data_IF_186515563145
#
_entry.id   IF_186515563145
#
_cell.length_a   1.000
_cell.length_b   1.000
_cell.length_c   1.000
_cell.angle_alpha   90.00
_cell.angle_beta   90.00
_cell.angle_gamma   90.00
#
_symmetry.space_group_name_H-M   'P 1'
#
loop_
_entity.id
_entity.type
_entity.pdbx_description
1 polymer ?
#
# COMPACT_ATOMS: atom_id res chain seq x y z
N UNK A 1 22.59 -20.49 35.03
CA UNK A 1 21.15 -19.81 34.60
C UNK A 1 22.01 -18.68 34.05
N UNK A 2 21.93 -18.71 33.00
CA UNK A 2 22.72 -17.67 31.65
C UNK A 2 21.94 -17.49 30.31
N UNK A 3 20.96 -18.56 30.42
CA UNK A 3 20.75 -19.10 28.54
C UNK A 3 19.42 -18.29 28.53
N UNK A 4 18.33 -18.17 29.61
CA UNK A 4 17.08 -17.75 29.51
C UNK A 4 17.26 -16.09 29.26
N UNK A 5 18.54 -15.06 29.79
CA UNK A 5 18.62 -13.75 30.09
C UNK A 5 18.91 -13.58 28.61
N UNK A 6 20.03 -14.45 27.87
CA UNK A 6 20.39 -13.96 26.75
C UNK A 6 19.62 -14.32 25.72
N UNK A 7 18.14 -15.22 25.77
CA UNK A 7 16.82 -15.38 24.94
C UNK A 7 16.34 -13.95 25.08
N UNK A 8 15.80 -13.41 26.20
CA UNK A 8 15.26 -12.75 26.38
C UNK A 8 15.66 -10.88 25.91
N UNK A 9 16.88 -10.62 25.84
CA UNK A 9 17.73 -9.43 25.71
C UNK A 9 17.09 -9.64 23.72
N UNK A 10 17.48 -10.87 23.03
CA UNK A 10 17.75 -10.87 21.40
C UNK A 10 16.01 -10.78 21.47
N UNK A 11 15.37 -11.52 21.75
CA UNK A 11 13.48 -10.82 21.65
C UNK A 11 13.61 -9.49 21.91
N UNK A 12 13.89 -8.48 23.09
CA UNK A 12 13.73 -6.44 23.67
C UNK A 12 14.41 -6.38 22.32
N UNK A 13 15.34 -6.43 21.68
CA UNK A 13 16.04 -6.23 20.25
C UNK A 13 14.72 -5.82 19.33
N UNK A 14 14.53 -7.42 19.10
CA UNK A 14 13.54 -7.38 17.95
C UNK A 14 12.60 -6.52 17.82
N UNK A 15 11.76 -6.87 19.01
CA UNK A 15 10.66 -5.48 19.68
C UNK A 15 11.01 -4.22 19.49
N UNK A 16 11.80 -3.88 19.86
CA UNK A 16 12.04 -2.58 19.74
C UNK A 16 12.39 -1.89 18.75
N UNK A 17 12.86 -2.58 17.83
CA UNK A 17 13.11 -2.34 16.30
C UNK A 17 12.11 -2.33 15.77
N UNK A 18 11.14 -3.28 15.60
CA UNK A 18 9.92 -3.67 15.14
C UNK A 18 8.81 -1.98 15.57
N UNK A 19 8.88 -1.67 17.00
CA UNK A 19 8.03 -0.61 17.47
C UNK A 19 8.41 0.55 16.36
N UNK A 20 9.84 0.71 16.56
CA UNK A 20 10.70 1.95 16.13
C UNK A 20 9.91 2.03 14.03
N UNK A 21 10.19 0.87 13.36
CA UNK A 21 9.66 0.84 12.43
C UNK A 21 8.23 0.77 12.33
N UNK A 22 7.29 0.27 12.64
CA UNK A 22 6.11 0.67 12.85
C UNK A 22 5.82 2.18 13.36
N UNK A 23 6.85 3.15 14.11
CA UNK A 23 6.10 4.59 14.07
C UNK A 23 6.92 5.33 12.63
N UNK A 24 8.26 4.34 12.04
CA UNK A 24 8.61 5.15 10.43
C UNK A 24 7.56 5.12 9.70
N UNK A 25 6.43 3.61 9.55
CA UNK A 25 5.37 3.22 8.52
C UNK A 25 4.25 4.19 9.19
N UNK A 26 3.68 4.29 9.98
CA UNK A 26 2.94 5.76 10.20
C UNK A 26 2.81 6.79 9.71
N UNK A 27 4.44 7.33 9.96
CA UNK A 27 4.70 8.36 9.61
C UNK A 27 4.21 8.73 8.03
N UNK A 28 5.14 7.68 7.64
CA UNK A 28 4.99 7.64 6.29
C UNK A 28 3.59 7.40 5.51
N UNK A 29 2.65 6.46 6.34
CA UNK A 29 0.92 6.91 6.14
C UNK A 29 0.49 8.17 6.43
N UNK A 30 0.83 9.05 7.07
CA UNK A 30 0.31 10.05 7.71
C UNK A 30 0.96 11.35 6.48
N UNK A 31 2.22 10.95 5.75
CA UNK A 31 2.58 11.86 4.60
C UNK A 31 1.31 11.43 3.41
N UNK A 32 1.36 10.29 2.93
CA UNK A 32 0.68 9.38 2.42
C UNK A 32 -0.79 10.32 2.18
N UNK A 33 -1.39 10.34 3.51
CA UNK A 33 -2.78 10.86 3.48
C UNK A 33 -2.88 12.65 3.26
N UNK A 34 -1.95 13.25 3.24
CA UNK A 34 -1.50 14.37 3.62
C UNK A 34 -1.55 14.82 1.92
N UNK A 35 -0.90 13.99 1.28
CA UNK A 35 -0.80 13.90 -0.17
C UNK A 35 -2.16 14.47 -0.53
N UNK A 36 -2.96 13.25 -0.22
CA UNK A 36 -4.09 12.79 -1.26
C UNK A 36 -5.39 14.18 -0.50
N UNK A 37 -5.56 14.55 0.76
CA UNK A 37 -6.11 16.04 0.86
C UNK A 37 -5.95 17.43 0.26
N UNK A 38 -3.96 17.13 0.08
CA UNK A 38 -4.01 18.74 -0.86
C UNK A 38 -4.59 18.40 -2.42
N UNK A 39 -4.19 16.98 -2.83
CA UNK A 39 -5.23 16.72 -4.10
C UNK A 39 -6.20 17.25 -4.45
N UNK A 40 -7.09 16.63 -3.34
CA UNK A 40 -8.43 16.51 -3.09
C UNK A 40 -8.96 18.29 -2.64
N UNK A 41 -8.15 19.38 -2.20
CA UNK A 41 -7.67 20.72 -2.22
C UNK A 41 -8.20 21.24 -3.47
N UNK A 42 -7.12 20.55 -4.27
CA UNK A 42 -7.09 20.98 -5.76
C UNK A 42 -7.93 20.41 -6.68
N UNK A 43 -9.00 19.84 -6.55
CA UNK A 43 -10.16 19.54 -6.97
C UNK A 43 -9.75 18.00 -7.50
N UNK A 44 -8.83 17.20 -7.17
CA UNK A 44 -8.49 15.74 -7.84
C UNK A 44 -9.38 14.60 -6.58
N UNK A 45 -9.67 13.40 -7.93
CA UNK A 45 -10.75 12.42 -7.23
C UNK A 45 -9.90 11.59 -6.48
N UNK A 46 -9.49 11.37 -5.06
CA UNK A 46 -8.41 10.67 -4.29
C UNK A 46 -9.25 8.90 -4.67
N UNK A 47 -10.22 9.07 -4.62
CA UNK A 47 -10.67 7.35 -5.09
C UNK A 47 -9.85 7.21 -6.49
N UNK A 48 -10.24 7.43 -7.55
CA UNK A 48 -9.46 7.08 -8.52
C UNK A 48 -7.60 7.08 -8.79
N UNK A 49 -7.54 8.26 -8.28
CA UNK A 49 -5.45 8.27 -7.65
C UNK A 49 -5.61 7.17 -7.05
N UNK A 50 -6.07 6.88 -6.28
CA UNK A 50 -6.03 5.46 -5.07
C UNK A 50 -5.93 3.82 -5.88
N UNK A 51 -6.48 3.88 -7.04
CA UNK A 51 -7.06 3.07 -8.02
C UNK A 51 -5.60 2.81 -9.19
N UNK A 52 -5.50 4.56 -9.85
CA UNK A 52 -4.31 4.37 -10.29
C UNK A 52 -2.64 4.08 -9.58
N UNK A 53 -2.68 4.44 -8.31
CA UNK A 53 -1.43 3.88 -7.55
C UNK A 53 -1.39 2.61 -7.46
N UNK A 54 -2.74 2.00 -7.40
CA UNK A 54 -2.79 0.89 -7.47
C UNK A 54 -1.99 -0.38 -8.80
N UNK A 55 -2.53 0.26 -9.56
CA UNK A 55 -2.46 -0.22 -11.04
C UNK A 55 -0.98 -0.34 -11.31
N UNK A 56 -0.13 1.11 -10.91
CA UNK A 56 0.66 1.11 -10.83
C UNK A 56 1.60 0.35 -10.12
N UNK A 57 1.98 -0.82 -9.49
CA UNK A 57 2.29 -1.51 -8.41
C UNK A 57 2.52 -2.78 -9.24
N UNK A 58 1.62 -2.91 -10.27
CA UNK A 58 1.32 -4.61 -10.64
C UNK A 58 2.37 -4.41 -11.76
N UNK A 59 2.78 -5.64 -12.48
CA UNK A 59 3.63 -6.06 -13.60
C UNK A 59 2.69 -5.12 -14.82
N UNK A 60 3.28 -4.92 -15.49
CA UNK A 60 2.89 -4.76 -17.18
C UNK A 60 2.29 -5.23 -17.72
N UNK A 61 2.75 -6.57 -18.09
CA UNK A 61 1.90 -7.45 -18.60
C UNK A 61 0.50 -8.21 -17.98
N UNK A 62 1.01 -8.33 -16.54
CA UNK A 62 -0.51 -8.65 -15.24
C UNK A 62 -1.34 -7.71 -15.47
N UNK A 63 -1.17 -6.02 -15.39
CA UNK A 63 -2.06 -5.22 -15.75
C UNK A 63 -2.74 -5.26 -17.36
N UNK A 64 -2.05 -5.28 -18.35
CA UNK A 64 -2.13 -5.17 -19.99
C UNK A 64 -3.64 -6.77 -19.76
N UNK A 65 -3.20 -8.00 -19.62
CA UNK A 65 -4.34 -8.86 -19.35
C UNK A 65 -5.49 -8.66 -18.70
N UNK A 66 -5.28 -7.84 -17.48
CA UNK A 66 -6.31 -7.25 -16.31
C UNK A 66 -7.40 -6.68 -17.32
N UNK A 67 -6.65 -6.17 -18.36
CA UNK A 67 -7.70 -4.75 -18.85
C UNK A 67 -8.33 -5.44 -20.21
N UNK A 68 -7.44 -6.66 -20.69
CA UNK A 68 -8.05 -7.07 -21.86
C UNK A 68 -9.22 -7.98 -21.49
N UNK A 69 -9.11 -8.57 -20.18
CA UNK A 69 -10.37 -9.54 -20.21
C UNK A 69 -11.84 -8.50 -19.23
N UNK A 70 -10.87 -7.21 -18.67
CA UNK A 70 -12.37 -6.46 -18.12
C UNK A 70 -12.92 -5.47 -19.36
N UNK A 71 -12.37 -5.61 -20.27
CA UNK A 71 -12.64 -5.10 -21.81
C UNK A 71 -13.96 -6.55 -22.37
N UNK A 72 -13.56 -7.45 -22.47
CA UNK A 72 -14.48 -8.75 -22.86
C UNK A 72 -15.35 -8.59 -22.39
N UNK A 73 -15.27 -8.53 -21.38
CA UNK A 73 -16.22 -8.89 -20.09
C UNK A 73 -17.79 -7.82 -20.24
N UNK A 74 -16.79 -6.12 -20.39
CA UNK A 74 -17.60 -5.11 -20.53
C UNK A 74 -18.98 -5.53 -21.65
N UNK A 75 -17.28 -5.72 -22.90
CA UNK A 75 -18.59 -6.04 -23.60
C UNK A 75 -19.50 -7.09 -24.31
N UNK A 76 -19.47 -7.92 -23.48
CA UNK A 76 -20.11 -9.43 -23.19
C UNK A 76 -21.32 -8.82 -22.60
N UNK A 77 -21.53 -7.96 -21.67
CA UNK A 77 -22.48 -7.26 -20.74
C UNK A 77 -23.00 -5.84 -21.23
N UNK A 78 -22.46 -5.10 -22.41
CA UNK A 78 -23.10 -4.14 -22.86
C UNK A 78 -23.12 -3.20 -21.81
N UNK A 79 -21.80 -3.41 -21.13
CA UNK A 79 -21.47 -1.76 -20.32
C UNK A 79 -19.85 -1.16 -21.20
N UNK A 80 -20.35 0.09 -22.01
CA UNK A 80 -19.58 1.14 -23.09
C UNK A 80 -19.05 1.99 -21.64
#
# INVERSE_FOLDING_TARGET
MSDGNVAAEQLRLFIERIERLEEEKKGIGDDIKDVYLEAKANGYDVKTMRAIVRLRKMERNARMEAEALLETYKNALGIE
#
